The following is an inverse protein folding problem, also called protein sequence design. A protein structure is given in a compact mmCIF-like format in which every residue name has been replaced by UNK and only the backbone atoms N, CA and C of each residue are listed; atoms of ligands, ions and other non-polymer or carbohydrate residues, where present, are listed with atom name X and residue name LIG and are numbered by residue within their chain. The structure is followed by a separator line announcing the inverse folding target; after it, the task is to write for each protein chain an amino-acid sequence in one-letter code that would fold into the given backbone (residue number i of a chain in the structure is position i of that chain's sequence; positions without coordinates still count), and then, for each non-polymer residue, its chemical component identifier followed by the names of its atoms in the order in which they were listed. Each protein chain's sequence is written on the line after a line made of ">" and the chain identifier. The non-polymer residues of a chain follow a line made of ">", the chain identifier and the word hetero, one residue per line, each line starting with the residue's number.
data_IF_827257618992
#
_entry.id   IF_827257618992
#
_cell.length_a   1.000
_cell.length_b   1.000
_cell.length_c   1.000
_cell.angle_alpha   90.00
_cell.angle_beta   90.00
_cell.angle_gamma   90.00
#
_symmetry.space_group_name_H-M   'P 1'
#
loop_
_entity.id
_entity.type
_entity.pdbx_description
1 polymer ?
#
# COMPACT_ATOMS: atom_id res chain seq x y z
N UNK A 1 -17.83 -46.00 9.60
CA UNK A 1 -17.56 -44.64 10.48
C UNK A 1 -16.64 -44.01 9.34
N UNK A 2 -17.33 -42.85 9.23
CA UNK A 2 -16.10 -42.01 8.09
C UNK A 2 -15.29 -40.98 9.47
N UNK A 3 -14.20 -41.38 9.46
CA UNK A 3 -13.16 -40.40 9.55
C UNK A 3 -12.66 -39.07 9.36
N UNK A 4 -13.47 -38.29 9.65
CA UNK A 4 -13.87 -36.45 9.36
C UNK A 4 -11.99 -36.42 9.10
N UNK A 5 -12.01 -36.09 7.95
CA UNK A 5 -10.81 -35.31 7.18
C UNK A 5 -10.53 -34.02 7.91
N UNK A 6 -10.13 -33.66 9.33
CA UNK A 6 -9.82 -32.02 9.49
C UNK A 6 -9.19 -31.12 8.23
N UNK A 7 -9.43 -30.95 7.78
CA UNK A 7 -8.85 -30.05 6.56
C UNK A 7 -8.05 -28.98 7.18
N UNK A 8 -7.19 -28.89 7.41
CA UNK A 8 -5.73 -28.18 7.79
C UNK A 8 -5.87 -26.59 7.06
N UNK A 9 -7.04 -26.01 7.69
CA UNK A 9 -7.18 -24.60 7.24
C UNK A 9 -5.56 -24.44 7.39
N UNK A 10 -4.82 -24.32 6.66
CA UNK A 10 -4.10 -23.41 5.64
C UNK A 10 -4.46 -21.91 6.36
N UNK A 11 -4.15 -21.32 7.51
CA UNK A 11 -3.86 -19.81 7.53
C UNK A 11 -3.50 -19.22 5.92
N UNK A 12 -3.96 -18.74 5.17
CA UNK A 12 -3.16 -17.99 3.90
C UNK A 12 -2.69 -17.09 4.49
N UNK A 13 -1.99 -16.60 5.04
CA UNK A 13 -0.82 -15.65 5.80
C UNK A 13 -1.04 -14.72 4.30
N UNK A 14 -1.81 -13.77 5.12
CA UNK A 14 -1.35 -11.94 4.69
C UNK A 14 0.11 -11.94 3.67
N UNK A 15 -0.43 -12.10 3.07
CA UNK A 15 0.41 -12.16 1.23
C UNK A 15 -0.42 -11.20 0.31
N UNK A 16 0.57 -10.21 -0.14
CA UNK A 16 -0.35 -9.21 -0.84
C UNK A 16 -0.58 -9.97 -2.33
N UNK A 17 -1.72 -9.13 -2.63
CA UNK A 17 -2.08 -9.69 -3.80
C UNK A 17 -1.50 -9.35 -4.96
N UNK A 18 -1.66 -9.78 -6.17
CA UNK A 18 -0.90 -9.40 -7.16
C UNK A 18 -0.84 -7.36 -7.69
N UNK A 19 -2.48 -7.62 -7.81
CA UNK A 19 -2.99 -5.78 -7.83
C UNK A 19 -1.92 -4.97 -6.31
N UNK A 20 -2.07 -5.59 -5.23
CA UNK A 20 -1.49 -4.89 -4.21
C UNK A 20 0.03 -4.63 -4.73
N UNK A 21 0.55 -6.06 -4.90
CA UNK A 21 2.25 -5.44 -5.42
C UNK A 21 2.15 -4.33 -6.25
N UNK A 22 1.64 -4.24 -7.24
CA UNK A 22 1.15 -2.98 -8.31
C UNK A 22 1.35 -1.47 -7.59
N UNK A 23 0.07 -1.50 -6.38
CA UNK A 23 -0.33 -0.67 -6.04
C UNK A 23 1.25 -0.34 -4.78
N UNK A 24 1.48 -1.45 -3.92
CA UNK A 24 2.37 -1.15 -3.36
C UNK A 24 4.28 -0.28 -4.49
N UNK A 25 4.53 -0.92 -5.24
CA UNK A 25 5.33 -0.15 -5.75
C UNK A 25 4.96 1.07 -5.97
N UNK A 26 4.17 1.59 -7.35
CA UNK A 26 3.40 2.85 -7.33
C UNK A 26 3.72 3.97 -5.46
N UNK A 27 3.31 3.17 -4.70
CA UNK A 27 3.37 3.89 -3.38
C UNK A 27 5.05 4.44 -2.89
N UNK A 28 5.69 3.50 -2.87
CA UNK A 28 7.26 3.24 -3.04
C UNK A 28 7.83 4.05 -4.16
N UNK A 29 7.55 4.45 -5.23
CA UNK A 29 7.49 4.97 -6.03
C UNK A 29 7.41 6.74 -5.64
N UNK A 30 6.13 6.82 -5.21
CA UNK A 30 5.67 8.27 -4.55
C UNK A 30 6.67 8.39 -3.78
N UNK A 31 6.36 7.71 -3.17
CA UNK A 31 7.15 8.38 -1.49
C UNK A 31 8.70 8.28 -1.87
N UNK A 32 9.22 7.88 -2.89
CA UNK A 32 10.99 8.17 -3.29
C UNK A 32 11.16 9.47 -3.87
N UNK A 33 10.18 9.70 -4.43
CA UNK A 33 10.18 11.16 -5.69
C UNK A 33 9.97 12.27 -4.37
N UNK A 34 9.19 12.01 -3.27
CA UNK A 34 8.85 12.75 -2.55
C UNK A 34 9.45 13.30 -1.30
N UNK A 35 10.82 12.25 -1.71
CA UNK A 35 11.72 11.97 0.27
C UNK A 35 10.52 11.31 1.21
N UNK A 36 9.75 10.79 1.32
CA UNK A 36 9.22 10.43 2.46
C UNK A 36 9.32 9.61 2.94
N UNK A 37 9.69 9.51 4.14
CA UNK A 37 9.84 8.37 4.91
C UNK A 37 8.78 7.56 5.73
N UNK A 38 8.86 6.06 5.65
CA UNK A 38 8.21 5.98 6.33
C UNK A 38 7.01 6.47 7.48
N UNK A 39 7.85 7.02 8.69
CA UNK A 39 7.32 7.90 9.32
C UNK A 39 6.34 8.71 8.74
N UNK A 40 6.63 10.15 7.77
CA UNK A 40 5.96 10.62 7.37
C UNK A 40 5.02 10.13 6.50
N UNK A 41 4.79 9.53 5.58
CA UNK A 41 3.59 8.29 5.14
C UNK A 41 2.76 7.89 6.71
N UNK A 42 3.32 7.52 7.49
CA UNK A 42 2.29 7.05 8.92
C UNK A 42 1.74 8.35 9.13
N UNK A 43 2.16 9.46 9.37
CA UNK A 43 1.74 10.99 9.88
C UNK A 43 0.63 11.40 8.70
N UNK A 44 0.75 11.03 7.42
CA UNK A 44 -0.22 11.23 6.59
C UNK A 44 -1.53 10.80 6.34
N UNK A 45 -1.33 9.28 6.72
CA UNK A 45 -2.47 8.67 6.92
C UNK A 45 -3.39 8.59 8.50
N UNK A 46 -2.39 9.06 9.35
CA UNK A 46 -3.25 8.22 10.72
C UNK A 46 -2.61 7.20 11.06
N UNK A 47 -1.73 6.32 10.54
CA UNK A 47 -1.24 4.93 10.94
C UNK A 47 0.39 4.72 11.96
N UNK A 48 0.16 3.70 12.38
CA UNK A 48 2.12 3.65 12.97
C UNK A 48 3.20 3.27 11.22
N UNK A 49 4.00 3.60 12.24
CA UNK A 49 5.16 3.24 11.21
C UNK A 49 5.03 1.83 10.72
N UNK A 50 5.06 0.68 11.38
CA UNK A 50 5.22 -0.23 11.53
C UNK A 50 4.00 -0.81 9.92
N UNK A 51 2.46 -0.55 10.37
CA UNK A 51 1.85 -0.88 9.35
C UNK A 51 2.24 -0.10 8.36
N UNK A 52 2.75 1.10 7.78
CA UNK A 52 3.36 1.15 6.35
C UNK A 52 4.98 0.61 6.12
N UNK A 53 5.29 0.11 6.78
CA UNK A 53 6.47 -1.12 6.29
C UNK A 53 6.12 -2.09 5.63
N UNK A 54 4.92 -2.89 6.70
CA UNK A 54 4.79 -4.06 5.88
C UNK A 54 4.10 -4.17 5.07
N UNK A 55 3.46 -3.01 4.61
CA UNK A 55 2.42 -2.56 3.10
C UNK A 55 3.42 -2.18 2.72
N UNK A 56 4.67 -1.51 2.52
CA UNK A 56 5.95 -1.35 1.67
C UNK A 56 6.73 -2.47 1.17
N UNK A 57 6.47 -3.07 2.34
CA UNK A 57 7.34 -4.32 2.41
C UNK A 57 6.82 -5.73 1.42
N UNK A 58 5.30 -5.19 0.89
CA UNK A 58 4.06 -6.50 0.17
C UNK A 58 3.57 -7.60 1.05
N UNK A 59 3.86 -7.44 2.80
CA UNK A 59 3.40 -8.44 3.24
C UNK A 59 1.85 -8.16 3.29
N UNK A 60 1.49 -6.90 3.37
CA UNK A 60 -0.09 -7.00 3.10
C UNK A 60 -0.24 -5.75 2.09
N UNK A 61 -2.11 -5.79 1.75
CA UNK A 61 -2.27 -4.81 1.10
C UNK A 61 -3.01 -3.42 1.47
N UNK A 62 -2.56 -2.26 0.96
CA UNK A 62 -2.74 -1.17 1.10
C UNK A 62 -4.45 -1.08 1.42
N UNK A 63 -4.99 -0.42 2.47
CA UNK A 63 -6.47 -0.13 2.16
C UNK A 63 -6.81 0.78 1.26
N UNK A 64 -8.17 1.37 0.65
CA UNK A 64 -8.71 2.24 -0.13
C UNK A 64 -8.01 3.12 0.16
N UNK A 65 -8.46 3.50 1.51
CA UNK A 65 -9.02 4.98 1.88
C UNK A 65 -7.26 5.41 2.35
N UNK A 66 -6.46 4.00 2.84
CA UNK A 66 -5.27 4.93 3.26
C UNK A 66 -4.43 5.33 1.28
N UNK A 67 -4.69 4.80 0.78
CA UNK A 67 -4.40 5.19 -0.91
C UNK A 67 -5.05 6.65 -1.02
N UNK A 68 -5.93 6.73 -0.96
CA UNK A 68 -6.67 8.26 -1.06
C UNK A 68 -5.87 8.74 -0.75
N UNK A 69 -6.22 8.83 0.95
CA UNK A 69 -5.43 10.06 1.67
C UNK A 69 -4.04 10.04 1.36
N UNK A 70 -2.91 9.54 0.88
CA UNK A 70 -1.70 9.23 0.84
C UNK A 70 -1.50 9.81 -0.50
N UNK A 71 -2.22 9.45 -1.96
CA UNK A 71 -2.42 10.25 -3.05
C UNK A 71 -3.04 11.61 -2.74
N UNK A 72 -4.26 11.79 -2.55
CA UNK A 72 -4.00 13.48 -2.35
C UNK A 72 -3.23 14.09 -1.59
N UNK A 73 -2.53 13.87 -0.18
CA UNK A 73 -1.26 14.22 0.06
C UNK A 73 -0.46 14.68 -1.01
N UNK A 74 -0.15 13.46 -1.79
CA UNK A 74 1.44 13.88 -3.02
C UNK A 74 0.79 13.93 -4.53
N UNK A 75 -0.54 14.86 -4.62
CA UNK A 75 -1.24 15.12 -5.97
C UNK A 75 -1.75 13.88 -7.16
N UNK A 76 -1.92 12.65 -6.44
CA UNK A 76 -3.10 11.89 -7.15
C UNK A 76 -4.12 11.59 -6.33
N UNK A 77 -5.18 11.52 -7.51
CA UNK A 77 -6.35 10.57 -6.86
C UNK A 77 -5.69 8.77 -6.77
N UNK A 78 -6.68 7.98 -5.68
CA UNK A 78 -7.27 7.21 -6.15
C UNK A 78 -6.81 6.51 -7.32
N UNK A 79 -8.13 6.50 -8.10
CA UNK A 79 -7.91 6.15 -9.78
C UNK A 79 -6.50 6.52 -10.44
N UNK A 80 -5.96 7.19 -10.27
CA UNK A 80 -4.55 7.33 -10.97
C UNK A 80 -3.75 6.39 -10.47
N UNK A 81 -3.72 6.07 -9.06
CA UNK A 81 -2.67 4.96 -8.09
C UNK A 81 -3.63 3.31 -8.56
N UNK A 82 -4.54 3.09 -8.89
CA UNK A 82 -5.29 2.03 -9.36
C UNK A 82 -5.29 1.45 -10.49
N UNK A 83 -5.19 2.37 -11.23
CA UNK A 83 -5.41 2.02 -12.89
C UNK A 83 -4.74 1.16 -13.81
N UNK A 84 -4.62 0.89 -14.59
CA UNK A 84 -4.02 0.25 -15.81
C UNK A 84 -2.51 0.68 -15.74
N UNK A 85 -2.51 1.72 -15.71
CA UNK A 85 -1.86 2.75 -16.26
C UNK A 85 -0.78 3.83 -15.23
N UNK A 86 0.22 3.79 -14.94
CA UNK A 86 0.58 5.13 -13.99
C UNK A 86 2.07 5.81 -14.37
N UNK A 87 1.49 7.35 -14.02
CA UNK A 87 2.64 8.24 -14.57
C UNK A 87 3.61 8.90 -13.32
N UNK A 88 4.49 8.76 -13.09
CA UNK A 88 5.33 9.45 -11.96
C UNK A 88 5.04 11.23 -12.16
N UNK A 89 4.87 11.76 -11.19
CA UNK A 89 4.27 13.37 -11.18
C UNK A 89 5.63 13.81 -10.39
N UNK A 90 5.85 14.90 -10.51
CA UNK A 90 7.74 15.77 -9.34
C UNK A 90 6.72 15.65 -8.40
N UNK A 91 8.13 16.02 -7.65
CA UNK A 91 7.77 16.18 -5.78
C UNK A 91 7.03 17.05 -5.62
N UNK A 92 5.65 16.98 -4.97
CA UNK A 92 5.22 18.13 -4.60
C UNK A 92 5.58 19.17 -3.60
N UNK A 93 5.97 20.47 -4.04
CA UNK A 93 6.45 21.43 -3.60
C UNK A 93 5.95 22.13 -2.27
N UNK A 94 6.52 21.41 -1.21
CA UNK A 94 5.89 21.95 0.14
C UNK A 94 6.58 23.33 0.12
N UNK A 95 5.14 24.20 -0.44
CA UNK A 95 5.16 25.98 -0.17
C UNK A 95 5.42 26.09 1.15
#
# INVERSE_FOLDING_TARGET
>A
MEKENGENVSNTSDKASKTGLVIRDRINAIAGVNRHSNYKIAEIIGKSERYVRDRKDGKSDWKLGDIELYGEATGYTISEITAKEFNIKPAVNER
#
